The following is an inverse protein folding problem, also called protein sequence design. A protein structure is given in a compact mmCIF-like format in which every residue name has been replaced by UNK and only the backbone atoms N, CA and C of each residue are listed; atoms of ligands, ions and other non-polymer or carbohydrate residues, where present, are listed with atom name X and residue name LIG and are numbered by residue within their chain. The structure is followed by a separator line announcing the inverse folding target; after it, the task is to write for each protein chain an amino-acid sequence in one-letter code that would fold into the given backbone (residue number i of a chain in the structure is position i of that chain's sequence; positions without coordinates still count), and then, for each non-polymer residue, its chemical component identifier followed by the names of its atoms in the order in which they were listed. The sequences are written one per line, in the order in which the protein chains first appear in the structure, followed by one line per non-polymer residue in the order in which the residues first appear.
data_IF_325266476504
#
_entry.id   IF_325266476504
#
_cell.length_a   1.000
_cell.length_b   1.000
_cell.length_c   1.000
_cell.angle_alpha   90.00
_cell.angle_beta   90.00
_cell.angle_gamma   90.00
#
_symmetry.space_group_name_H-M   'P 1'
#
loop_
_entity.id
_entity.type
_entity.pdbx_description
1 polymer ?
#
# COMPACT_ATOMS: atom_id res chain seq x y z
N UNK A 1 57.11 -11.15 -18.99
CA UNK A 1 57.23 -11.95 -18.62
C UNK A 1 56.32 -12.33 -17.56
N UNK A 2 55.94 -13.83 -17.85
CA UNK A 2 54.86 -15.00 -16.60
C UNK A 2 53.55 -14.67 -16.70
N UNK A 3 53.02 -15.41 -17.45
CA UNK A 3 51.40 -16.31 -17.23
C UNK A 3 51.95 -17.10 -15.77
N UNK A 4 50.77 -17.40 -15.22
CA UNK A 4 49.84 -18.25 -14.55
C UNK A 4 48.71 -17.95 -14.19
N UNK A 5 48.16 -19.40 -15.68
CA UNK A 5 46.62 -19.75 -15.33
C UNK A 5 46.38 -20.11 -13.72
N UNK A 6 45.52 -20.26 -13.37
CA UNK A 6 44.96 -21.27 -12.47
C UNK A 6 43.33 -21.61 -12.65
N UNK A 7 43.09 -22.36 -13.66
CA UNK A 7 41.76 -23.20 -13.21
C UNK A 7 41.28 -23.89 -12.07
N UNK A 8 40.10 -23.64 -11.28
CA UNK A 8 39.20 -23.48 -10.10
C UNK A 8 37.93 -24.62 -11.09
N UNK A 9 37.49 -26.23 -10.53
CA UNK A 9 37.14 -26.86 -11.06
C UNK A 9 35.64 -27.04 -11.35
N UNK A 10 34.99 -27.25 -12.20
CA UNK A 10 33.70 -27.75 -12.11
C UNK A 10 32.93 -29.13 -11.40
N UNK A 11 32.29 -28.50 -10.19
CA UNK A 11 31.57 -29.82 -9.38
C UNK A 11 30.17 -29.67 -10.46
N UNK A 12 29.80 -30.93 -10.74
CA UNK A 12 28.89 -31.07 -10.97
C UNK A 12 27.81 -31.83 -10.39
N UNK A 13 26.57 -31.28 -9.42
CA UNK A 13 25.64 -32.26 -8.53
C UNK A 13 24.76 -32.68 -9.34
N UNK A 14 24.41 -33.64 -9.49
CA UNK A 14 23.03 -34.74 -10.06
C UNK A 14 21.91 -33.82 -9.25
N UNK A 15 20.98 -33.95 -10.01
CA UNK A 15 19.62 -34.10 -9.55
C UNK A 15 19.29 -35.70 -8.92
N UNK A 16 18.44 -34.85 -7.77
CA UNK A 16 17.86 -36.22 -6.62
C UNK A 16 16.62 -35.55 -6.79
N UNK A 17 15.61 -36.84 -7.69
CA UNK A 17 14.01 -36.67 -7.28
C UNK A 17 14.15 -37.02 -6.68
N UNK A 18 12.79 -36.31 -5.34
CA UNK A 18 12.22 -36.97 -4.52
C UNK A 18 10.88 -36.25 -4.85
N UNK A 19 9.84 -37.38 -5.20
CA UNK A 19 8.71 -37.02 -5.53
C UNK A 19 7.83 -37.01 -4.01
N UNK A 20 7.38 -36.13 -3.54
CA UNK A 20 6.10 -35.32 -2.68
C UNK A 20 5.19 -35.98 -2.44
N UNK A 21 4.36 -37.04 -2.30
CA UNK A 21 3.22 -37.04 -2.52
C UNK A 21 2.22 -36.48 -1.21
N UNK A 22 1.91 -35.05 -1.05
CA UNK A 22 1.20 -34.59 -0.48
C UNK A 22 -0.30 -34.49 -0.47
N UNK A 23 -1.11 -35.25 0.17
CA UNK A 23 -2.22 -35.34 -0.01
C UNK A 23 -3.34 -34.22 0.16
N UNK A 24 -3.85 -34.01 -0.52
CA UNK A 24 -4.49 -32.93 -0.69
C UNK A 24 -5.90 -33.19 0.51
N UNK A 25 -5.22 -32.67 1.30
CA UNK A 25 -6.24 -32.26 2.88
C UNK A 25 -7.23 -31.29 2.56
N UNK A 26 -8.73 -31.43 1.92
CA UNK A 26 -9.57 -30.37 1.79
C UNK A 26 -9.46 -29.62 3.42
N UNK A 27 -9.24 -28.86 3.93
CA UNK A 27 -9.89 -27.75 4.95
C UNK A 27 -11.08 -26.99 4.30
N UNK A 28 -11.86 -27.67 4.62
CA UNK A 28 -13.29 -27.01 4.94
C UNK A 28 -12.79 -25.52 5.36
N UNK A 29 -12.52 -24.50 4.90
CA UNK A 29 -12.89 -22.95 5.14
C UNK A 29 -14.10 -23.34 5.63
N UNK A 30 -14.66 -23.12 6.98
CA UNK A 30 -15.85 -22.76 7.39
C UNK A 30 -15.34 -20.94 7.20
N UNK A 31 -16.36 -20.46 6.28
CA UNK A 31 -16.79 -19.45 5.99
C UNK A 31 -17.19 -18.59 7.89
N UNK A 32 -15.70 -18.43 8.08
CA UNK A 32 -16.61 -17.06 9.09
C UNK A 32 -17.11 -16.01 7.92
N UNK A 33 -18.49 -16.37 8.81
CA UNK A 33 -19.29 -15.03 8.59
C UNK A 33 -18.70 -13.82 9.05
N UNK A 34 -18.06 -13.41 8.54
CA UNK A 34 -17.60 -11.55 8.61
C UNK A 34 -19.08 -10.75 8.98
N UNK A 35 -19.81 -11.20 10.31
CA UNK A 35 -21.01 -10.35 10.58
C UNK A 35 -20.75 -8.90 10.16
N UNK A 36 -20.69 -8.85 8.65
CA UNK A 36 -21.15 -7.13 8.33
C UNK A 36 -22.16 -6.45 9.11
N UNK A 37 -21.49 -6.08 10.27
CA UNK A 37 -22.36 -5.50 11.04
C UNK A 37 -22.38 -4.07 10.05
N UNK A 38 -23.83 -3.59 9.68
CA UNK A 38 -23.71 -2.64 8.90
C UNK A 38 -23.41 -1.50 9.32
N UNK A 39 -22.50 -0.12 8.87
CA UNK A 39 -22.06 1.06 9.50
C UNK A 39 -22.90 1.37 10.08
N UNK A 40 -23.09 2.18 11.60
CA UNK A 40 -24.09 2.88 12.00
C UNK A 40 -24.30 4.00 10.62
N UNK A 41 -26.12 3.99 10.34
CA UNK A 41 -26.22 5.37 9.58
C UNK A 41 -25.35 6.76 9.78
N UNK A 42 -24.61 6.90 9.09
CA UNK A 42 -24.01 8.15 9.31
C UNK A 42 -22.13 8.11 9.99
N UNK A 43 -21.89 6.99 10.00
CA UNK A 43 -20.66 6.89 10.30
C UNK A 43 -19.98 7.23 9.11
N UNK A 44 -19.16 8.06 8.64
CA UNK A 44 -18.55 8.46 7.79
C UNK A 44 -17.10 7.53 7.92
N UNK A 45 -16.74 6.43 7.14
CA UNK A 45 -15.62 6.03 7.29
C UNK A 45 -14.41 6.17 6.75
N UNK A 46 -13.31 5.59 6.73
CA UNK A 46 -12.04 6.00 6.13
C UNK A 46 -11.73 5.41 4.61
N UNK A 47 -12.61 4.89 4.47
CA UNK A 47 -13.06 4.07 2.90
C UNK A 47 -13.69 5.22 2.22
N UNK A 48 -14.78 5.97 2.91
CA UNK A 48 -15.23 7.15 2.08
C UNK A 48 -14.75 8.83 2.00
N UNK A 49 -13.41 8.49 3.52
CA UNK A 49 -12.78 9.56 3.19
C UNK A 49 -11.42 9.74 2.25
N UNK A 50 -11.08 8.31 1.74
CA UNK A 50 -10.17 8.02 0.88
C UNK A 50 -10.45 8.03 -0.30
N UNK A 51 -11.81 7.70 -0.73
CA UNK A 51 -12.38 7.68 -2.16
C UNK A 51 -12.22 5.94 -2.65
N UNK A 52 -12.03 4.87 -1.80
CA UNK A 52 -11.19 3.76 -2.31
C UNK A 52 -9.69 3.63 -2.58
N UNK A 53 -9.12 4.92 -2.34
CA UNK A 53 -7.49 4.52 -3.32
C UNK A 53 -6.70 4.32 -1.90
N UNK A 54 -6.62 4.26 -1.13
CA UNK A 54 -5.66 3.39 -0.12
C UNK A 54 -6.90 3.21 1.39
N UNK A 55 -6.20 2.35 2.26
CA UNK A 55 -6.68 1.42 3.39
C UNK A 55 -5.22 2.02 4.32
N UNK A 56 -5.95 2.26 5.62
CA UNK A 56 -4.77 2.38 6.63
C UNK A 56 -5.17 1.37 7.76
N UNK A 57 -5.86 0.49 7.58
CA UNK A 57 -6.78 -0.73 8.56
C UNK A 57 -6.64 -1.98 7.00
N UNK A 58 -6.19 -3.09 7.96
CA UNK A 58 -5.46 -3.55 9.26
C UNK A 58 -4.02 -2.64 9.17
N UNK A 59 -3.64 -2.59 7.63
CA UNK A 59 -1.90 -1.81 7.56
C UNK A 59 -1.97 -1.09 6.45
N UNK A 60 -1.10 -0.55 5.81
CA UNK A 60 -1.08 0.68 4.89
C UNK A 60 -0.76 0.36 3.92
N UNK A 61 -1.90 0.32 2.44
CA UNK A 61 -2.33 -0.35 1.53
C UNK A 61 -2.76 0.83 0.37
N UNK A 62 -2.38 0.38 -0.98
CA UNK A 62 -3.07 1.53 -2.13
C UNK A 62 -4.02 0.46 -3.07
N UNK A 63 -5.05 0.97 -3.10
CA UNK A 63 -5.97 0.06 -3.88
C UNK A 63 -5.70 0.04 -5.31
N UNK A 64 -5.24 -1.08 -6.07
CA UNK A 64 -5.03 -1.29 -7.53
C UNK A 64 -6.07 -1.11 -8.29
N UNK A 65 -6.21 -0.74 -8.92
CA UNK A 65 -7.28 -0.13 -9.83
C UNK A 65 -7.84 -1.19 -11.10
N UNK A 66 -9.46 -2.08 -10.68
CA UNK A 66 -9.28 -2.92 -11.77
C UNK A 66 -9.01 -3.39 -12.93
N UNK A 67 -8.31 -4.17 -13.04
CA UNK A 67 -7.47 -4.88 -14.66
C UNK A 67 -6.73 -3.56 -14.97
N UNK A 68 -5.94 -2.98 -13.57
CA UNK A 68 -4.78 -2.32 -14.26
C UNK A 68 -3.40 -3.10 -13.62
N UNK A 69 -2.59 -2.98 -14.18
CA UNK A 69 -1.19 -3.30 -14.15
C UNK A 69 0.01 -2.51 -13.70
N UNK A 70 0.54 -2.83 -12.36
CA UNK A 70 2.03 -2.06 -12.02
C UNK A 70 2.83 -2.16 -12.19
N UNK A 71 3.57 -0.77 -13.24
CA UNK A 71 4.66 -0.24 -13.21
C UNK A 71 5.05 0.19 -12.38
N UNK A 72 7.08 -0.30 -12.03
CA UNK A 72 7.39 -0.11 -11.50
C UNK A 72 8.63 0.80 -11.64
N UNK A 73 8.89 2.10 -10.81
CA UNK A 73 9.85 3.08 -11.84
C UNK A 73 10.71 3.09 -10.29
N UNK A 74 12.18 2.86 -10.63
CA UNK A 74 13.42 3.30 -9.68
C UNK A 74 14.20 4.58 -9.86
N UNK A 75 14.15 5.45 -8.91
CA UNK A 75 15.28 6.52 -9.07
C UNK A 75 16.96 6.29 -9.10
N UNK A 76 17.48 7.12 -9.27
CA UNK A 76 19.39 6.97 -9.51
C UNK A 76 19.67 5.99 -8.25
N UNK A 77 19.11 5.82 -7.22
CA UNK A 77 19.55 5.07 -6.33
C UNK A 77 18.98 4.04 -6.02
N UNK A 78 17.82 3.28 -6.58
CA UNK A 78 17.31 1.99 -6.85
C UNK A 78 16.45 1.75 -5.91
N UNK A 79 15.34 2.83 -5.63
CA UNK A 79 14.50 3.24 -4.92
C UNK A 79 12.89 3.51 -5.48
N UNK A 80 11.86 2.86 -5.30
CA UNK A 80 10.89 3.10 -6.03
C UNK A 80 10.88 4.66 -5.63
N UNK A 81 10.64 5.15 -6.90
CA UNK A 81 9.79 6.26 -6.64
C UNK A 81 8.86 6.88 -7.87
N UNK A 82 8.35 6.02 -8.54
CA UNK A 82 7.04 6.13 -8.91
C UNK A 82 6.16 4.86 -9.36
N UNK A 83 5.61 4.92 -9.33
CA UNK A 83 4.57 3.35 -9.46
C UNK A 83 3.25 3.70 -10.67
N UNK A 84 2.87 3.47 -11.80
CA UNK A 84 1.77 3.73 -12.52
C UNK A 84 0.91 2.46 -12.60
N UNK A 85 -0.41 2.56 -12.83
CA UNK A 85 -1.11 1.45 -13.26
C UNK A 85 -1.84 2.02 -14.44
N UNK A 86 -1.86 1.05 -15.40
CA UNK A 86 -2.35 1.15 -16.45
C UNK A 86 -3.35 0.08 -17.03
N UNK A 87 -4.96 0.44 -17.54
CA UNK A 87 -5.60 -0.53 -18.23
C UNK A 87 -5.03 -1.22 -19.62
N UNK A 88 -6.63 -1.86 -19.70
CA UNK A 88 -6.17 -3.05 -20.25
C UNK A 88 -5.81 -2.16 -21.72
N UNK A 89 -6.17 -0.40 -22.05
CA UNK A 89 -5.87 -0.24 -23.36
C UNK A 89 -4.61 1.01 -23.28
N UNK A 90 -3.99 0.49 -22.11
CA UNK A 90 -2.51 1.37 -21.67
C UNK A 90 -2.48 2.66 -21.44
N UNK A 91 -4.27 3.04 -21.30
CA UNK A 91 -4.04 4.02 -20.62
C UNK A 91 -3.82 4.38 -19.20
N UNK A 92 -2.88 5.28 -18.94
CA UNK A 92 -2.66 5.89 -17.54
C UNK A 92 -4.04 5.90 -16.82
N UNK A 93 -4.59 5.36 -15.48
CA UNK A 93 -5.59 5.49 -14.56
C UNK A 93 -4.69 6.17 -13.66
N UNK A 94 -3.93 5.31 -12.92
CA UNK A 94 -3.43 5.81 -11.59
C UNK A 94 -1.71 6.39 -11.49
N UNK A 95 -1.34 7.23 -11.24
CA UNK A 95 0.31 7.28 -10.80
C UNK A 95 0.73 7.52 -9.19
N UNK A 96 1.26 6.92 -8.78
CA UNK A 96 1.83 7.02 -7.47
C UNK A 96 3.54 8.10 -7.46
N UNK A 97 3.78 8.43 -6.80
CA UNK A 97 5.06 9.14 -6.80
C UNK A 97 5.60 9.17 -5.52
N UNK A 98 6.18 8.40 -4.97
CA UNK A 98 7.40 8.87 -3.91
C UNK A 98 8.29 9.80 -3.59
N UNK A 99 8.10 10.86 -2.95
CA UNK A 99 9.05 11.68 -2.31
C UNK A 99 10.16 11.18 -1.62
N UNK A 100 11.23 11.64 -1.09
CA UNK A 100 12.29 10.95 -0.34
C UNK A 100 13.06 12.20 0.16
N UNK A 101 13.08 12.34 1.61
CA UNK A 101 13.81 13.19 2.17
C UNK A 101 14.98 13.39 1.70
N UNK A 102 16.04 14.19 1.31
CA UNK A 102 17.26 14.34 0.83
C UNK A 102 18.30 13.36 1.62
N UNK A 103 18.39 13.61 3.06
CA UNK A 103 19.12 13.33 4.03
C UNK A 103 18.88 11.85 4.53
N UNK A 104 17.05 11.32 4.09
CA UNK A 104 16.96 10.16 4.52
C UNK A 104 16.46 9.08 3.75
N UNK A 105 16.95 7.80 3.94
CA UNK A 105 15.93 6.82 2.92
C UNK A 105 15.19 6.51 2.88
N UNK A 106 14.12 7.40 3.37
CA UNK A 106 12.74 7.14 3.62
C UNK A 106 11.83 7.95 3.34
N UNK A 107 10.86 7.61 2.33
CA UNK A 107 9.44 8.49 1.92
C UNK A 107 9.16 9.25 2.59
N UNK A 108 9.11 10.42 2.27
CA UNK A 108 8.34 11.62 2.90
C UNK A 108 6.98 11.88 2.49
N UNK A 109 6.66 11.97 1.40
CA UNK A 109 5.39 11.88 0.78
C UNK A 109 4.88 10.80 -0.15
N UNK A 110 3.68 10.81 -0.05
CA UNK A 110 3.18 10.12 -1.19
C UNK A 110 2.06 10.89 -2.07
N UNK A 111 2.10 10.97 -3.04
CA UNK A 111 1.34 11.23 -4.31
C UNK A 111 0.42 10.78 -5.36
N UNK A 112 -0.61 10.73 -5.10
CA UNK A 112 -1.32 9.91 -5.90
C UNK A 112 -2.50 10.84 -6.82
N UNK A 113 -2.47 10.83 -7.79
CA UNK A 113 -2.79 11.26 -8.99
C UNK A 113 -3.94 10.32 -9.96
N UNK A 114 -5.05 10.86 -10.13
CA UNK A 114 -6.06 10.02 -10.84
C UNK A 114 -6.08 10.52 -12.14
N UNK A 115 -6.26 9.49 -13.11
CA UNK A 115 -6.56 9.97 -14.86
C UNK A 115 -7.40 9.51 -15.35
N UNK A 116 -8.06 10.17 -16.19
CA UNK A 116 -9.37 10.10 -17.30
C UNK A 116 -8.80 9.00 -17.98
N UNK A 117 -9.47 8.34 -18.87
CA UNK A 117 -9.77 7.42 -19.76
C UNK A 117 -8.71 8.27 -21.10
N UNK A 118 -9.20 9.15 -20.94
CA UNK A 118 -7.90 10.00 -22.06
C UNK A 118 -6.67 10.84 -21.57
N UNK A 119 -6.43 10.13 -20.58
CA UNK A 119 -4.65 10.36 -19.90
C UNK A 119 -4.81 11.92 -19.34
N UNK A 120 -5.69 12.58 -19.51
CA UNK A 120 -5.61 13.64 -18.53
C UNK A 120 -6.08 13.60 -16.97
N UNK A 121 -5.38 14.04 -16.11
CA UNK A 121 -5.52 14.34 -14.52
C UNK A 121 -6.70 14.89 -14.35
N UNK A 122 -7.69 13.80 -13.60
CA UNK A 122 -8.83 14.34 -13.72
C UNK A 122 -9.00 15.00 -12.28
N UNK A 123 -8.63 15.16 -11.05
CA UNK A 123 -8.36 15.91 -9.82
C UNK A 123 -7.47 16.34 -8.93
N UNK A 124 -7.66 16.85 -8.17
CA UNK A 124 -6.52 17.65 -7.34
C UNK A 124 -5.51 15.86 -6.99
N UNK A 125 -4.57 16.03 -6.89
CA UNK A 125 -3.73 14.75 -5.97
C UNK A 125 -4.46 14.23 -4.45
N UNK A 126 -4.22 13.16 -3.94
CA UNK A 126 -4.34 12.93 -3.19
C UNK A 126 -2.44 13.06 -2.43
N UNK A 127 -2.55 13.68 -1.50
CA UNK A 127 -0.75 13.51 -0.98
C UNK A 127 -0.95 13.16 0.82
N UNK A 128 0.18 12.00 1.12
CA UNK A 128 0.19 11.37 2.02
C UNK A 128 1.74 11.52 2.46
N UNK A 129 1.63 12.61 3.64
CA UNK A 129 2.60 12.93 4.35
C UNK A 129 3.10 11.76 5.25
N UNK A 130 3.84 11.09 5.62
CA UNK A 130 4.99 10.20 6.93
C UNK A 130 5.41 11.11 7.87
N UNK A 131 5.15 10.61 9.07
CA UNK A 131 5.89 11.19 10.26
C UNK A 131 6.35 9.97 10.74
N UNK A 132 7.17 10.00 11.20
CA UNK A 132 7.57 8.95 11.22
C UNK A 132 8.53 9.30 13.23
N UNK A 133 8.77 8.11 13.73
CA UNK A 133 8.69 8.33 15.02
C UNK A 133 10.65 8.83 14.92
N UNK A 134 10.51 9.21 16.27
CA UNK A 134 12.24 9.64 16.79
C UNK A 134 13.65 8.73 15.82
N UNK A 135 13.22 7.56 15.83
CA UNK A 135 14.38 6.44 15.79
C UNK A 135 14.17 6.51 14.25
N UNK A 136 13.24 6.96 13.50
CA UNK A 136 12.80 7.01 11.56
C UNK A 136 12.45 5.60 11.49
N UNK A 137 12.03 4.98 12.57
CA UNK A 137 11.63 3.03 12.12
C UNK A 137 10.66 2.42 11.69
N UNK A 138 9.62 3.44 12.38
CA UNK A 138 8.11 2.95 11.63
C UNK A 138 7.26 4.81 11.49
N UNK A 139 6.06 4.76 10.62
CA UNK A 139 5.00 5.94 10.58
C UNK A 139 4.26 5.60 12.20
N UNK A 140 4.68 7.19 12.45
CA UNK A 140 3.81 7.37 13.48
C UNK A 140 2.08 8.44 13.38
N UNK A 141 2.73 8.90 12.41
CA UNK A 141 1.46 9.76 12.10
C UNK A 141 1.67 10.07 10.48
N UNK A 142 0.22 9.76 10.04
CA UNK A 142 -0.01 10.34 8.73
C UNK A 142 -0.70 11.62 8.51
N UNK A 143 -0.38 12.56 7.45
CA UNK A 143 -0.79 14.08 7.54
C UNK A 143 -1.46 13.49 5.91
N UNK A 144 -2.88 13.73 5.41
CA UNK A 144 -3.40 13.26 4.58
C UNK A 144 -3.99 14.24 3.77
N UNK A 145 -3.94 14.87 2.67
CA UNK A 145 -4.81 15.87 2.18
C UNK A 145 -4.98 15.37 0.53
N UNK A 146 -6.61 15.52 0.48
CA UNK A 146 -7.15 14.33 -0.82
C UNK A 146 -8.48 15.51 -1.42
N UNK A 147 -8.30 15.35 -2.34
CA UNK A 147 -10.24 16.36 -2.92
C UNK A 147 -11.45 16.33 -1.46
N UNK A 148 -11.46 15.92 -1.00
CA UNK A 148 -12.58 15.13 -0.02
C UNK A 148 -12.06 16.21 1.66
N UNK A 149 -10.90 16.84 1.44
CA UNK A 149 -10.34 17.33 2.49
C UNK A 149 -9.19 17.01 3.38
N UNK A 150 -9.17 17.31 4.44
CA UNK A 150 -7.77 17.27 5.28
C UNK A 150 -7.76 15.90 6.59
N UNK A 151 -7.30 15.41 6.36
CA UNK A 151 -7.08 13.88 7.98
C UNK A 151 -5.59 14.15 8.55
N UNK A 152 -5.59 13.91 9.63
CA UNK A 152 -4.29 14.13 10.51
C UNK A 152 -5.06 12.38 11.04
N UNK A 153 -4.36 11.50 10.90
CA UNK A 153 -3.76 9.91 12.01
C UNK A 153 -3.12 9.49 12.63
N UNK A 154 -2.70 9.79 13.88
CA UNK A 154 -1.86 9.47 14.23
C UNK A 154 -1.80 7.55 14.94
N UNK A 155 -0.89 7.13 15.02
CA UNK A 155 -0.38 6.04 15.98
C UNK A 155 -0.54 6.35 17.41
N UNK A 156 -1.53 5.38 18.07
CA UNK A 156 -1.90 5.24 19.53
C UNK A 156 -1.39 3.78 20.34
N UNK A 157 -0.14 3.76 20.99
CA UNK A 157 0.03 2.03 21.38
C UNK A 157 -1.00 1.73 22.46
N UNK A 158 -1.32 0.82 23.00
CA UNK A 158 -2.22 0.03 23.43
C UNK A 158 -1.70 -1.17 24.46
N UNK A 159 -2.62 -0.85 25.87
CA UNK A 159 -1.51 -1.62 26.78
C UNK A 159 -1.54 -3.04 26.99
N UNK A 160 -1.95 -4.05 25.51
CA UNK A 160 -1.81 -5.37 25.15
C UNK A 160 -0.57 -4.94 23.83
N UNK A 161 -0.15 -4.22 23.99
CA UNK A 161 0.86 -4.18 22.38
C UNK A 161 0.78 -3.89 21.47
N UNK A 162 -1.42 -4.35 20.85
CA UNK A 162 -1.84 -3.66 19.47
C UNK A 162 -1.36 -1.77 19.40
N UNK A 163 -1.74 -1.82 18.16
CA UNK A 163 -1.04 -0.46 18.00
C UNK A 163 -2.83 0.20 17.23
N UNK A 164 -3.58 1.40 17.64
CA UNK A 164 -4.64 1.69 17.12
C UNK A 164 -4.38 2.74 16.56
N UNK A 165 -5.23 3.41 15.21
CA UNK A 165 -5.05 4.81 14.63
C UNK A 165 -6.26 5.56 14.78
N UNK A 166 -5.70 6.36 15.80
CA UNK A 166 -6.84 7.78 16.08
C UNK A 166 -6.62 9.01 15.42
N UNK A 167 -7.72 8.82 14.35
CA UNK A 167 -8.12 9.67 12.78
C UNK A 167 -8.99 11.32 13.08
N UNK A 168 -8.24 11.66 13.10
CA UNK A 168 -8.84 13.40 12.98
C UNK A 168 -9.28 14.11 11.14
N UNK A 169 -10.63 14.15 10.99
CA UNK A 169 -10.86 14.63 9.72
C UNK A 169 -11.57 15.74 9.97
N UNK A 170 -10.67 16.94 9.50
CA UNK A 170 -11.06 18.34 9.95
C UNK A 170 -11.93 18.88 9.27
N UNK A 171 -12.35 18.53 8.01
CA UNK A 171 -13.70 19.25 7.48
C UNK A 171 -15.01 18.94 7.68
N UNK A 172 -14.73 17.08 8.38
CA UNK A 172 -15.74 17.02 8.59
C UNK A 172 -16.31 17.06 10.69
N UNK A 173 -15.26 17.51 10.96
CA UNK A 173 -15.03 17.73 12.56
C UNK A 173 -15.14 16.56 13.18
N UNK A 174 -14.72 15.30 12.22
CA UNK A 174 -14.92 13.96 13.04
C UNK A 174 -13.78 13.57 13.60
N UNK A 175 -13.65 12.29 14.52
CA UNK A 175 -12.76 11.94 15.30
C UNK A 175 -13.08 10.69 15.19
N UNK A 176 -12.39 9.05 14.99
CA UNK A 176 -12.89 7.84 14.89
C UNK A 176 -11.07 7.09 15.41
N UNK A 177 -11.74 5.89 15.46
CA UNK A 177 -10.25 5.14 15.83
C UNK A 177 -10.40 3.65 15.09
N UNK A 178 -9.16 3.64 14.08
CA UNK A 178 -9.03 2.04 13.41
C UNK A 178 -8.22 1.20 14.52
N UNK A 179 -8.83 0.03 14.83
CA UNK A 179 -8.41 -1.26 15.72
C UNK A 179 -7.45 -1.98 15.00
N UNK A 180 -6.55 -2.49 16.07
CA UNK A 180 -4.95 -3.03 15.80
C UNK A 180 -4.71 -2.82 14.20
N UNK A 181 -4.04 -2.09 14.29
CA UNK A 181 -3.32 -1.48 12.91
C UNK A 181 -1.67 -2.01 13.21
N UNK A 182 -1.44 -1.85 12.00
CA UNK A 182 -0.05 -2.22 11.87
C UNK A 182 0.49 -0.97 10.82
N UNK A 183 1.40 0.39 11.52
CA UNK A 183 1.94 1.17 10.88
C UNK A 183 2.66 0.62 9.34
N UNK A 184 3.04 1.66 8.64
CA UNK A 184 3.90 1.48 7.57
C UNK A 184 5.08 1.93 8.00
N UNK A 185 6.12 0.37 7.69
CA UNK A 185 7.88 0.52 7.84
C UNK A 185 8.31 1.60 7.14
N UNK A 186 7.49 1.85 5.90
CA UNK A 186 8.16 2.62 4.91
C UNK A 186 9.07 2.18 3.85
N UNK A 187 9.32 0.73 4.29
CA UNK A 187 10.31 -0.03 3.21
C UNK A 187 9.04 -0.31 1.91
N UNK A 188 7.86 -1.01 2.01
CA UNK A 188 7.04 -1.51 0.84
C UNK A 188 5.97 -1.23 1.10
N UNK A 189 5.44 -0.81 -0.28
CA UNK A 189 4.21 -0.51 -0.41
C UNK A 189 3.14 -1.55 -0.79
N UNK A 190 2.41 -1.95 -0.04
CA UNK A 190 1.71 -3.39 -0.55
C UNK A 190 0.14 -2.56 -1.35
N UNK A 191 -0.22 -3.52 -2.29
CA UNK A 191 -1.23 -3.29 -2.88
C UNK A 191 -2.81 -4.57 -2.71
N UNK A 192 -3.94 -3.72 -2.95
CA UNK A 192 -5.33 -5.00 -2.46
C UNK A 192 -5.81 -4.16 -4.10
N UNK A 193 -6.66 -5.64 -4.48
CA UNK A 193 -7.18 -4.91 -5.66
C UNK A 193 -8.36 -4.22 -5.22
N UNK A 194 -9.03 -3.53 -6.22
CA UNK A 194 -10.01 -2.70 -6.36
C UNK A 194 -11.78 -4.03 -6.42
N UNK A 195 -12.62 -3.45 -5.24
CA UNK A 195 -13.45 -4.07 -5.66
C UNK A 195 -14.16 -3.88 -6.97
N UNK A 196 -14.38 -5.08 -7.51
CA UNK A 196 -15.33 -5.11 -9.19
C UNK A 196 -16.73 -4.44 -8.53
N UNK A 197 -16.46 -2.79 -8.91
CA UNK A 197 -18.07 -2.08 -9.16
C UNK A 197 -18.95 -3.07 -10.59
N UNK A 198 -19.48 -3.88 -9.41
CA UNK A 198 -20.86 -4.35 -10.85
C UNK A 198 -21.38 -3.44 -11.56
N UNK A 199 -20.98 -3.25 -12.75
CA UNK A 199 -21.46 -2.31 -13.96
C UNK A 199 -22.66 -2.72 -14.36
N UNK A 200 -23.85 -1.98 -13.52
CA UNK A 200 -25.28 -2.35 -14.04
C UNK A 200 -25.32 -1.49 -15.16
N UNK A 201 -24.76 -2.05 -16.46
CA UNK A 201 -25.46 -1.38 -17.94
C UNK A 201 -26.94 -1.60 -17.86
#
# INVERSE_FOLDING_TARGET
MRLAYLLGAAAAVAPAGLALLSSLVSALSTSSASSLTAPPVGAITLEAYSNDIFQLEPHFTITQPYDAQPAFYVDTTGRISRIEFASTGRSLVLKISLEYLSDWDQPDFLVIEHFSLAGHSIERPTVIEFIYDDEGSAVKAYRITSPRGKAFARVSPCANGSKDLVVTWYDAAAVFTLRNIEPWDGESISFVPARAIARTH
#
